data_IF_412688975073
#
_entry.id   IF_412688975073
#
_cell.length_a   1.000
_cell.length_b   1.000
_cell.length_c   1.000
_cell.angle_alpha   90.00
_cell.angle_beta   90.00
_cell.angle_gamma   90.00
#
_symmetry.space_group_name_H-M   'P 1'
#
loop_
_entity.id
_entity.type
_entity.pdbx_description
1 polymer ?
#
# COMPACT_ATOMS: atom_id res chain seq x y z
N UNK A 1 1.96 -47.54 -34.56
CA UNK A 1 2.91 -47.73 -33.39
C UNK A 1 2.57 -46.61 -32.86
N UNK A 2 2.06 -46.43 -31.73
CA UNK A 2 1.67 -45.29 -30.73
C UNK A 2 3.00 -45.13 -29.34
N UNK A 3 3.50 -44.11 -29.84
CA UNK A 3 4.83 -43.70 -29.01
C UNK A 3 3.64 -42.87 -27.79
N UNK A 4 4.12 -43.69 -26.48
CA UNK A 4 3.34 -42.92 -25.02
C UNK A 4 4.62 -41.84 -24.58
N UNK A 5 3.81 -40.64 -24.63
CA UNK A 5 4.66 -39.98 -23.73
C UNK A 5 4.47 -39.69 -22.47
N UNK A 6 4.85 -40.63 -21.70
CA UNK A 6 5.66 -40.39 -19.94
C UNK A 6 5.03 -39.19 -19.39
N UNK A 7 4.34 -38.81 -19.02
CA UNK A 7 3.89 -37.40 -18.66
C UNK A 7 4.60 -37.51 -16.81
N UNK A 8 5.85 -37.93 -16.63
CA UNK A 8 6.30 -37.80 -15.44
C UNK A 8 6.49 -36.18 -15.01
N UNK A 9 5.39 -35.98 -14.41
CA UNK A 9 5.12 -34.59 -13.79
C UNK A 9 5.63 -34.75 -11.92
N UNK A 10 6.94 -34.66 -11.81
CA UNK A 10 7.79 -34.31 -10.45
C UNK A 10 6.42 -33.68 -9.39
N UNK A 11 5.88 -34.86 -8.63
CA UNK A 11 5.65 -34.25 -7.27
C UNK A 11 7.12 -34.04 -6.62
N UNK A 12 6.94 -32.40 -5.82
CA UNK A 12 8.24 -32.38 -4.89
C UNK A 12 7.84 -31.25 -4.40
N UNK A 13 7.18 -31.52 -3.29
CA UNK A 13 6.54 -30.65 -2.48
C UNK A 13 5.91 -31.50 -1.08
N UNK A 14 7.08 -32.33 -0.12
CA UNK A 14 6.52 -32.66 0.75
C UNK A 14 7.40 -33.43 1.73
N UNK A 15 8.29 -32.27 2.38
CA UNK A 15 9.39 -32.74 2.91
C UNK A 15 9.57 -31.15 3.31
N UNK A 16 10.02 -30.05 2.63
CA UNK A 16 9.96 -28.56 3.55
C UNK A 16 8.77 -28.47 3.96
N UNK A 17 8.00 -28.40 3.60
CA UNK A 17 5.92 -28.43 4.45
C UNK A 17 5.80 -28.85 5.73
N UNK A 18 6.31 -29.66 5.42
CA UNK A 18 5.80 -30.73 7.11
C UNK A 18 6.94 -29.83 7.93
N UNK A 19 8.15 -29.66 7.46
CA UNK A 19 8.91 -29.26 8.73
C UNK A 19 8.47 -27.88 8.80
N UNK A 20 7.82 -27.07 7.98
CA UNK A 20 7.26 -25.40 7.89
C UNK A 20 5.95 -25.54 8.75
N UNK A 21 5.27 -26.47 8.48
CA UNK A 21 3.61 -27.00 9.98
C UNK A 21 4.37 -26.98 11.33
N UNK A 22 4.98 -27.88 11.77
CA UNK A 22 5.83 -27.95 12.82
C UNK A 22 6.42 -26.67 13.34
N UNK A 23 7.01 -26.19 12.99
CA UNK A 23 7.09 -24.36 13.11
C UNK A 23 6.27 -23.57 13.29
N UNK A 24 5.05 -23.69 12.38
CA UNK A 24 4.44 -22.99 12.89
C UNK A 24 3.44 -23.19 14.45
N UNK A 25 3.14 -24.51 14.46
CA UNK A 25 2.83 -25.11 15.68
C UNK A 25 3.53 -24.43 16.77
N UNK A 26 4.78 -24.46 16.87
CA UNK A 26 5.84 -24.28 17.56
C UNK A 26 5.73 -23.15 18.37
N UNK A 27 5.78 -22.46 17.07
CA UNK A 27 5.90 -20.69 16.67
C UNK A 27 4.83 -20.30 17.58
N UNK A 28 3.41 -20.72 17.59
CA UNK A 28 1.81 -20.93 18.07
C UNK A 28 2.07 -20.60 19.18
N UNK A 29 2.39 -21.93 20.24
CA UNK A 29 2.25 -22.38 21.45
C UNK A 29 3.18 -21.38 21.80
N UNK A 30 4.55 -20.62 21.72
CA UNK A 30 5.32 -20.24 21.78
C UNK A 30 4.78 -18.49 22.72
N UNK A 31 3.97 -17.88 21.47
CA UNK A 31 3.24 -17.12 21.54
C UNK A 31 2.31 -16.65 22.53
N UNK A 32 1.04 -17.91 22.72
CA UNK A 32 -0.14 -18.43 23.94
C UNK A 32 0.99 -18.42 25.18
N UNK A 33 2.56 -18.63 25.52
CA UNK A 33 2.97 -18.46 26.19
C UNK A 33 3.84 -17.55 26.74
N UNK A 34 4.30 -16.78 25.52
CA UNK A 34 4.67 -15.43 26.11
C UNK A 34 4.63 -14.93 24.71
N UNK A 35 3.05 -13.88 24.51
CA UNK A 35 2.35 -12.84 23.84
C UNK A 35 3.28 -11.87 23.30
N UNK A 36 3.94 -11.15 24.57
CA UNK A 36 4.81 -10.07 24.34
C UNK A 36 6.21 -9.95 23.31
N UNK A 37 6.67 -11.58 23.16
CA UNK A 37 7.94 -11.74 21.98
C UNK A 37 7.46 -10.86 20.72
N UNK A 38 8.40 -9.78 20.15
CA UNK A 38 8.21 -9.31 19.19
C UNK A 38 8.62 -10.14 17.99
N UNK A 39 9.62 -11.27 17.80
CA UNK A 39 10.41 -11.63 17.56
C UNK A 39 9.93 -12.74 16.95
N UNK A 40 9.21 -13.36 17.74
CA UNK A 40 8.08 -15.05 17.54
C UNK A 40 7.02 -14.45 16.26
N UNK A 41 6.17 -13.28 16.87
CA UNK A 41 5.11 -12.72 15.78
C UNK A 41 5.78 -12.59 14.44
N UNK A 42 6.84 -12.11 14.26
CA UNK A 42 7.78 -11.72 12.57
C UNK A 42 8.05 -13.12 12.49
N UNK A 43 8.74 -13.74 12.84
CA UNK A 43 9.04 -15.09 12.10
C UNK A 43 8.12 -16.17 11.85
N UNK A 44 6.70 -16.41 13.21
CA UNK A 44 5.47 -16.74 12.66
C UNK A 44 5.01 -16.25 11.13
N UNK A 45 4.86 -14.59 11.09
CA UNK A 45 4.23 -14.31 9.96
C UNK A 45 5.18 -14.99 8.64
N UNK A 46 6.54 -14.69 8.87
CA UNK A 46 7.42 -15.04 7.69
C UNK A 46 6.96 -16.28 7.14
N UNK A 47 6.80 -17.46 8.23
CA UNK A 47 6.88 -18.92 7.68
C UNK A 47 5.55 -19.10 6.95
N UNK A 48 4.30 -18.41 7.37
CA UNK A 48 3.05 -18.35 7.09
C UNK A 48 3.10 -17.67 5.81
N UNK A 49 3.96 -16.55 5.79
CA UNK A 49 3.73 -15.96 4.28
C UNK A 49 4.60 -16.97 2.73
N UNK A 50 5.21 -17.94 3.66
CA UNK A 50 6.22 -18.74 2.71
C UNK A 50 5.34 -20.06 1.86
N UNK A 51 4.56 -20.44 3.32
CA UNK A 51 3.19 -21.48 2.15
C UNK A 51 2.17 -20.86 1.76
N UNK A 52 2.39 -19.33 1.56
CA UNK A 52 1.25 -18.86 0.68
C UNK A 52 -0.23 -19.32 1.54
N UNK A 53 -0.48 -19.75 2.36
CA UNK A 53 -2.02 -19.80 3.44
C UNK A 53 -2.73 -18.35 4.03
N UNK A 54 -3.14 -17.62 3.14
CA UNK A 54 -3.28 -16.16 3.45
C UNK A 54 -4.52 -15.93 4.73
N UNK A 55 -5.26 -17.25 4.88
CA UNK A 55 -5.79 -17.01 6.30
C UNK A 55 -5.33 -17.09 7.48
N UNK A 56 -4.19 -18.10 7.48
CA UNK A 56 -3.45 -18.28 8.94
C UNK A 56 -2.26 -16.86 9.04
N UNK A 57 -2.01 -16.41 7.74
CA UNK A 57 -1.23 -15.44 7.56
C UNK A 57 -1.55 -14.18 8.21
N UNK A 58 -2.92 -13.88 7.64
CA UNK A 58 -3.67 -12.26 8.28
C UNK A 58 -4.09 -12.44 9.53
N UNK A 59 -4.72 -13.86 10.32
CA UNK A 59 -5.38 -13.85 11.29
C UNK A 59 -3.71 -13.96 12.81
N UNK A 60 -2.49 -14.32 12.02
CA UNK A 60 -0.90 -14.30 12.51
C UNK A 60 -0.53 -12.71 12.61
N UNK A 61 -1.06 -11.69 11.62
CA UNK A 61 -0.62 -10.20 11.26
C UNK A 61 -2.15 -9.36 12.38
N UNK A 62 -2.97 -9.92 12.43
CA UNK A 62 -4.04 -9.15 13.15
C UNK A 62 -3.48 -9.52 14.36
N UNK A 63 -3.18 -10.52 14.83
CA UNK A 63 -3.02 -11.07 16.62
C UNK A 63 -1.77 -9.94 16.55
N UNK A 64 -0.34 -9.94 16.16
CA UNK A 64 0.54 -8.97 16.14
C UNK A 64 0.12 -7.64 16.20
N UNK A 65 -0.58 -7.34 15.41
CA UNK A 65 -1.45 -5.85 15.24
C UNK A 65 -2.16 -5.18 16.45
N UNK A 66 -2.42 -6.01 16.84
CA UNK A 66 -3.47 -5.79 18.36
C UNK A 66 -2.39 -5.51 19.62
N UNK A 67 -1.58 -6.45 19.42
CA UNK A 67 -0.26 -6.01 20.36
C UNK A 67 0.82 -5.20 20.33
N UNK A 68 1.45 -5.31 19.46
CA UNK A 68 2.45 -4.23 18.57
C UNK A 68 1.78 -3.46 17.45
N UNK A 69 2.42 -2.23 17.46
CA UNK A 69 2.57 -1.11 16.43
C UNK A 69 3.51 -1.95 15.54
N UNK A 70 3.30 -2.27 13.99
CA UNK A 70 3.95 -3.23 12.96
C UNK A 70 4.55 -1.65 11.81
N UNK A 71 5.52 -2.34 12.04
CA UNK A 71 6.68 -1.45 11.09
C UNK A 71 5.83 -0.76 9.74
N UNK A 72 6.42 0.10 9.00
CA UNK A 72 5.79 0.46 7.90
C UNK A 72 5.95 -0.71 6.63
N UNK A 73 7.11 -1.70 6.50
CA UNK A 73 7.35 -2.32 5.83
C UNK A 73 6.45 -3.78 5.78
N UNK A 74 5.87 -3.37 6.92
CA UNK A 74 5.11 -5.21 7.53
C UNK A 74 3.64 -4.91 6.83
N UNK A 75 3.13 -3.67 6.92
CA UNK A 75 1.97 -2.86 6.94
C UNK A 75 1.56 -3.18 5.23
N UNK A 76 2.73 -2.64 4.70
CA UNK A 76 2.89 -2.62 2.89
C UNK A 76 2.81 -3.89 2.65
N UNK A 77 3.47 -5.18 3.28
CA UNK A 77 3.47 -6.72 2.81
C UNK A 77 2.17 -6.61 3.29
N UNK A 78 1.63 -6.92 3.76
CA UNK A 78 0.31 -6.96 4.44
C UNK A 78 -0.62 -6.34 2.85
N UNK A 79 -0.73 -4.84 2.78
CA UNK A 79 -1.32 -4.66 1.67
C UNK A 79 -1.33 -5.19 0.54
N UNK A 80 0.22 -5.82 0.28
CA UNK A 80 0.31 -6.12 -0.99
C UNK A 80 -0.26 -7.59 -0.96
N UNK A 81 -0.13 -8.74 -0.06
CA UNK A 81 -0.68 -9.54 0.26
C UNK A 81 -2.19 -9.65 -0.13
N UNK A 82 -2.93 -9.00 0.75
CA UNK A 82 -4.76 -9.05 0.39
C UNK A 82 -5.42 -8.37 -1.05
N UNK A 83 -4.76 -7.48 -1.57
CA UNK A 83 -4.27 -7.43 -3.26
C UNK A 83 -4.25 -8.71 -4.08
N UNK A 84 -3.27 -9.47 -3.53
CA UNK A 84 -3.62 -11.11 -4.55
C UNK A 84 -4.39 -12.17 -3.70
N UNK A 85 -5.03 -11.95 -3.04
CA UNK A 85 -6.49 -12.73 -2.72
C UNK A 85 -7.43 -12.25 -3.47
N UNK A 86 -8.05 -12.47 -4.28
CA UNK A 86 -8.78 -12.66 -5.34
C UNK A 86 -10.58 -12.57 -4.74
N UNK A 87 -10.62 -11.66 -4.07
CA UNK A 87 -11.65 -11.09 -3.11
C UNK A 87 -12.12 -10.14 -4.19
N UNK A 88 -13.62 -9.84 -3.77
CA UNK A 88 -14.51 -8.94 -4.94
C UNK A 88 -13.93 -7.27 -4.34
N UNK A 89 -13.41 -6.51 -5.71
CA UNK A 89 -13.37 -5.29 -6.03
C UNK A 89 -13.27 -4.17 -4.58
N UNK A 90 -14.70 -4.75 -4.29
CA UNK A 90 -15.68 -3.87 -3.18
C UNK A 90 -15.03 -3.97 -1.68
N UNK A 91 -14.68 -5.10 -1.30
CA UNK A 91 -14.95 -5.76 -0.55
C UNK A 91 -12.76 -5.61 -0.17
N UNK A 92 -12.27 -6.19 -1.02
CA UNK A 92 -11.05 -5.65 -1.29
C UNK A 92 -10.84 -4.00 -0.83
N UNK A 93 -11.42 -3.17 -1.39
CA UNK A 93 -11.33 -1.45 -1.50
C UNK A 93 -11.30 -1.28 0.15
N UNK A 94 -12.64 -1.50 0.67
CA UNK A 94 -12.98 -1.44 1.83
C UNK A 94 -11.92 -1.85 2.92
N UNK A 95 -11.11 -3.34 2.98
CA UNK A 95 -10.09 -3.94 3.82
C UNK A 95 -9.05 -2.87 3.57
N UNK A 96 -8.46 -2.82 2.58
CA UNK A 96 -7.36 -1.73 2.14
C UNK A 96 -7.34 -0.78 2.24
N UNK A 97 -8.59 0.31 2.83
CA UNK A 97 -8.63 1.27 3.20
C UNK A 97 -8.39 0.96 4.82
N UNK A 98 -9.08 0.40 5.13
CA UNK A 98 -8.82 -0.11 6.63
C UNK A 98 -7.81 0.05 7.07
N UNK A 99 -6.83 -1.53 6.12
CA UNK A 99 -5.68 -1.15 6.75
C UNK A 99 -4.65 -0.02 6.71
N UNK A 100 -4.65 0.75 5.65
CA UNK A 100 -3.83 1.94 5.87
C UNK A 100 -4.06 3.34 6.66
N UNK A 101 -5.60 2.95 6.96
CA UNK A 101 -5.94 3.66 8.00
C UNK A 101 -5.40 3.92 9.37
N UNK A 102 -5.24 2.24 9.84
CA UNK A 102 -4.33 1.25 10.94
C UNK A 102 -2.73 1.80 10.78
N UNK A 103 -2.45 1.41 9.82
CA UNK A 103 -0.59 1.57 9.47
C UNK A 103 -0.43 3.19 9.93
N UNK A 104 -1.69 4.52 9.30
CA UNK A 104 -1.16 5.54 9.44
C UNK A 104 -1.23 5.81 10.78
N UNK A 105 -1.85 5.50 12.00
CA UNK A 105 -2.22 5.34 13.54
C UNK A 105 -0.86 5.33 14.09
N UNK A 106 -0.68 3.49 13.43
CA UNK A 106 0.99 3.46 14.36
C UNK A 106 2.06 4.58 13.83
N UNK A 107 1.87 5.01 12.31
CA UNK A 107 3.51 5.78 12.07
C UNK A 107 2.67 6.31 10.64
N UNK A 108 3.04 7.70 10.74
CA UNK A 108 2.73 8.74 9.77
C UNK A 108 3.73 8.68 8.58
N UNK A 109 4.13 7.61 8.21
CA UNK A 109 5.29 7.01 7.22
C UNK A 109 4.70 7.77 6.02
N UNK A 110 5.96 8.17 5.41
CA UNK A 110 5.57 8.70 3.70
C UNK A 110 5.34 7.92 2.48
N UNK A 111 5.74 6.49 3.12
CA UNK A 111 5.62 5.48 2.02
C UNK A 111 4.59 4.98 2.43
N UNK A 112 3.82 4.62 2.99
CA UNK A 112 2.77 4.26 3.42
C UNK A 112 1.35 5.06 2.81
N UNK A 113 1.51 6.95 3.14
CA UNK A 113 0.65 7.91 2.29
C UNK A 113 0.50 7.89 1.00
N UNK A 114 2.08 7.46 0.45
CA UNK A 114 2.43 7.96 -0.91
C UNK A 114 1.61 6.40 -1.84
N UNK A 115 1.84 4.91 -1.01
CA UNK A 115 0.71 4.38 -1.77
C UNK A 115 -0.15 4.45 -1.70
N UNK A 116 -1.12 5.11 -0.49
CA UNK A 116 -2.35 4.86 -0.40
C UNK A 116 -2.50 5.87 -1.39
N UNK A 117 -2.34 7.02 -1.36
CA UNK A 117 -2.86 7.92 -2.94
C UNK A 117 -2.41 7.45 -3.75
N UNK A 118 -1.87 6.59 -4.06
CA UNK A 118 -0.99 6.20 -5.51
C UNK A 118 -1.71 4.56 -6.11
N UNK A 119 -2.78 4.27 -5.14
CA UNK A 119 -2.97 3.00 -5.13
C UNK A 119 -4.04 2.52 -6.27
N UNK A 120 -4.26 1.98 -6.98
CA UNK A 120 -4.48 1.15 -8.28
C UNK A 120 -6.27 1.36 -8.16
N UNK A 121 -6.35 0.95 -6.71
CA UNK A 121 -7.76 0.48 -6.28
C UNK A 121 -8.08 2.44 -6.65
N UNK A 122 -7.57 3.13 -5.63
CA UNK A 122 -8.21 4.54 -5.36
C UNK A 122 -8.13 4.95 -7.07
N UNK A 123 -7.43 5.40 -7.69
CA UNK A 123 -6.99 5.23 -9.33
C UNK A 123 -7.82 5.29 -10.29
N UNK A 124 -8.40 3.53 -10.51
CA UNK A 124 -8.56 3.24 -10.97
C UNK A 124 -9.82 2.89 -11.45
N UNK A 125 -10.67 4.22 -10.35
CA UNK A 125 -12.26 3.97 -10.10
C UNK A 125 -12.97 5.55 -10.30
N UNK A 126 -11.79 6.25 -10.58
CA UNK A 126 -12.15 7.94 -11.01
C UNK A 126 -13.12 7.59 -12.48
N UNK A 127 -14.60 7.69 -12.04
CA UNK A 127 -15.13 7.64 -13.60
C UNK A 127 -16.01 8.74 -12.93
N UNK A 128 -16.26 9.14 -11.76
CA UNK A 128 -16.93 10.53 -12.10
C UNK A 128 -15.64 11.46 -10.61
N UNK A 129 -16.39 12.78 -10.61
CA UNK A 129 -15.57 13.96 -9.67
C UNK A 129 -16.08 13.79 -8.25
N UNK A 130 -16.65 12.91 -7.99
CA UNK A 130 -16.91 13.11 -6.53
C UNK A 130 -16.03 11.45 -5.90
N UNK A 131 -15.44 10.34 -6.67
CA UNK A 131 -13.69 9.87 -6.13
C UNK A 131 -12.82 10.54 -6.54
N UNK A 132 -12.81 11.82 -7.29
CA UNK A 132 -11.63 12.33 -7.59
C UNK A 132 -11.45 13.13 -6.03
N UNK A 133 -12.85 13.92 -5.89
CA UNK A 133 -12.05 14.42 -4.43
C UNK A 133 -12.58 13.84 -3.24
N UNK A 134 -12.35 12.27 -3.24
CA UNK A 134 -12.14 11.66 -2.10
C UNK A 134 -10.51 11.77 -2.20
N UNK A 135 -9.82 11.47 -3.52
CA UNK A 135 -8.21 11.25 -3.46
C UNK A 135 -7.42 12.39 -3.23
N UNK A 136 -8.24 13.36 -3.18
CA UNK A 136 -7.83 14.68 -2.77
C UNK A 136 -7.59 14.76 -1.67
N UNK A 137 -8.78 14.64 -1.10
CA UNK A 137 -8.63 14.97 0.51
C UNK A 137 -7.87 13.83 0.98
N UNK A 138 -7.72 12.94 0.63
CA UNK A 138 -6.51 11.65 1.08
C UNK A 138 -4.90 12.46 0.98
N UNK A 139 -4.41 12.83 -0.18
CA UNK A 139 -3.44 14.19 -0.44
C UNK A 139 -3.40 15.09 0.35
N UNK A 140 -4.67 16.04 0.41
CA UNK A 140 -4.26 17.11 1.49
C UNK A 140 -3.95 16.53 2.71
N UNK A 141 -5.08 15.73 3.55
CA UNK A 141 -4.47 14.77 4.44
C UNK A 141 -2.90 14.59 4.89
N UNK A 142 -2.29 13.60 3.87
CA UNK A 142 -1.07 13.29 4.04
C UNK A 142 -0.08 14.83 4.18
N UNK A 143 -0.48 15.68 2.81
CA UNK A 143 0.04 16.88 3.43
C UNK A 143 0.49 17.73 4.52
N UNK A 144 -0.86 17.68 5.36
CA UNK A 144 -0.83 18.09 6.39
C UNK A 144 -0.39 17.54 7.38
N UNK A 145 -0.47 15.71 7.43
CA UNK A 145 0.80 14.91 8.21
C UNK A 145 1.98 14.58 7.91
N UNK A 146 2.74 14.76 7.08
CA UNK A 146 4.02 14.54 6.87
C UNK A 146 4.70 15.97 5.23
N UNK A 147 3.96 16.31 5.02
CA UNK A 147 4.27 17.15 3.64
C UNK A 147 5.23 18.21 4.23
N UNK A 148 5.89 18.19 5.57
CA UNK A 148 6.87 19.32 5.86
C UNK A 148 8.01 18.13 6.00
N UNK A 149 8.09 16.68 5.70
CA UNK A 149 9.37 16.05 6.19
C UNK A 149 10.44 16.55 5.01
N UNK A 150 11.83 16.85 5.70
CA UNK A 150 12.49 17.18 5.12
C UNK A 150 13.43 16.32 3.60
N UNK A 151 13.40 15.11 3.90
CA UNK A 151 13.79 14.46 2.95
C UNK A 151 13.00 13.55 1.86
N UNK A 152 11.38 13.25 2.34
CA UNK A 152 10.80 12.50 1.59
C UNK A 152 9.38 13.37 0.87
N UNK A 153 9.17 14.20 2.07
CA UNK A 153 7.89 15.39 2.04
C UNK A 153 7.60 15.58 -0.03
N UNK A 154 9.04 15.82 -0.69
CA UNK A 154 8.88 16.40 -2.14
C UNK A 154 7.74 15.15 -2.93
N UNK A 155 8.16 13.60 -2.34
CA UNK A 155 7.35 12.68 -2.84
C UNK A 155 5.58 12.66 -3.01
N UNK A 156 5.27 13.19 -1.69
CA UNK A 156 3.93 13.58 -1.32
C UNK A 156 3.15 14.70 -2.69
N UNK A 157 3.73 15.58 -2.59
CA UNK A 157 3.59 16.67 -3.34
C UNK A 157 3.49 16.52 -4.95
N UNK A 158 4.59 15.77 -5.42
CA UNK A 158 4.86 15.10 -6.76
C UNK A 158 3.93 14.19 -6.79
N UNK A 159 3.35 13.45 -6.40
CA UNK A 159 2.18 12.16 -6.61
C UNK A 159 1.01 12.84 -7.14
N UNK A 160 0.61 14.30 -5.89
CA UNK A 160 -0.66 15.13 -6.04
C UNK A 160 -0.32 15.85 -7.41
N UNK A 161 0.65 16.02 -7.71
CA UNK A 161 0.55 17.07 -8.40
C UNK A 161 0.09 16.25 -10.26
N UNK A 162 1.03 14.78 -10.06
CA UNK A 162 0.70 14.01 -11.05
C UNK A 162 -0.94 13.77 -11.22
N UNK A 163 -1.10 13.51 -10.55
CA UNK A 163 -2.72 12.79 -10.32
C UNK A 163 -3.32 14.28 -10.72
N UNK A 164 -3.36 15.61 -10.25
CA UNK A 164 -4.38 16.72 -10.77
C UNK A 164 -3.25 17.29 -12.63
N UNK A 165 -2.20 16.41 -12.49
CA UNK A 165 -2.04 16.64 -14.18
C UNK A 165 -2.49 15.54 -15.10
N UNK A 166 -3.16 14.45 -14.29
CA UNK A 166 -3.37 13.20 -15.66
C UNK A 166 -5.06 13.87 -15.14
N UNK A 167 -5.67 14.56 -14.66
CA UNK A 167 -6.75 14.66 -14.55
C UNK A 167 -6.97 15.71 -15.77
N UNK A 168 -6.31 16.58 -15.44
CA UNK A 168 -6.06 18.12 -16.58
C UNK A 168 -6.37 17.12 -17.51
N UNK A 169 -5.42 16.29 -18.09
CA UNK A 169 -4.98 15.46 -19.36
C UNK A 169 -6.50 15.10 -20.32
N UNK A 170 -6.80 14.30 -19.40
CA UNK A 170 -8.41 13.53 -19.39
C UNK A 170 -9.33 14.42 -19.86
N UNK A 171 -9.15 15.68 -18.74
CA UNK A 171 -10.46 16.76 -19.32
C UNK A 171 -10.16 17.52 -20.39
N UNK A 172 -9.07 17.36 -21.08
CA UNK A 172 -8.42 18.80 -22.51
C UNK A 172 -9.50 17.82 -23.41
N UNK A 173 -9.93 16.42 -23.11
CA UNK A 173 -10.74 15.36 -24.13
C UNK A 173 -12.07 15.88 -24.16
N UNK A 174 -12.83 16.32 -23.37
CA UNK A 174 -14.54 16.04 -22.78
C UNK A 174 -15.25 17.46 -22.53
N UNK A 175 -14.56 18.38 -21.93
CA UNK A 175 -15.00 19.70 -21.08
C UNK A 175 -14.59 20.75 -21.80
N UNK A 176 -15.43 21.30 -21.24
CA UNK A 176 -15.31 23.49 -21.08
C UNK A 176 -14.50 24.00 -20.35
N UNK A 177 -14.16 24.90 -21.34
CA UNK A 177 -13.03 26.02 -20.87
C UNK A 177 -12.18 26.64 -19.08
N UNK A 178 -14.23 26.21 -18.34
CA UNK A 178 -13.89 26.75 -17.00
C UNK A 178 -13.21 25.89 -16.15
N UNK A 179 -13.43 24.39 -16.54
CA UNK A 179 -12.92 23.60 -15.65
C UNK A 179 -11.42 23.26 -15.75
N UNK A 180 -11.07 23.40 -17.09
CA UNK A 180 -9.79 23.49 -17.32
C UNK A 180 -8.85 24.38 -16.57
N UNK A 181 -9.52 25.86 -16.39
CA UNK A 181 -9.07 27.26 -15.34
C UNK A 181 -8.85 26.17 -14.05
N UNK A 182 -9.80 26.00 -13.45
CA UNK A 182 -9.92 25.34 -11.85
C UNK A 182 -8.97 24.75 -11.62
N UNK A 183 -8.98 23.79 -12.69
CA UNK A 183 -7.97 22.76 -12.11
C UNK A 183 -6.16 23.24 -12.96
N UNK A 184 -6.06 23.91 -13.31
CA UNK A 184 -4.79 24.48 -13.37
C UNK A 184 -4.50 25.58 -12.45
N UNK A 185 -5.46 26.19 -11.87
CA UNK A 185 -4.99 26.85 -10.81
C UNK A 185 -5.03 26.09 -9.49
N UNK A 186 -5.39 24.87 -9.71
CA UNK A 186 -5.43 24.15 -8.14
C UNK A 186 -4.00 23.65 -8.40
N UNK A 187 -3.32 23.07 -8.76
CA UNK A 187 -2.04 22.66 -9.83
C UNK A 187 -0.87 23.96 -9.59
N UNK A 188 -1.08 25.51 -9.89
CA UNK A 188 -0.10 26.12 -9.62
C UNK A 188 -0.60 26.88 -7.75
N UNK A 189 -1.86 26.62 -7.35
CA UNK A 189 -2.05 26.61 -5.95
C UNK A 189 -0.69 25.37 -4.92
N UNK A 190 -0.67 24.25 -5.67
CA UNK A 190 0.13 23.17 -5.00
C UNK A 190 1.27 24.03 -4.95
N UNK A 191 1.86 23.93 -6.09
CA UNK A 191 3.66 24.38 -6.18
C UNK A 191 3.82 26.10 -5.42
N UNK A 192 2.91 26.77 -4.90
CA UNK A 192 2.87 28.39 -4.68
C UNK A 192 2.84 27.41 -2.69
N UNK A 193 1.88 26.96 -2.76
CA UNK A 193 2.23 25.94 -1.22
C UNK A 193 3.86 25.32 -1.15
N UNK A 194 4.07 24.41 -2.02
CA UNK A 194 5.35 23.32 -1.73
C UNK A 194 6.30 24.36 -1.80
N UNK A 195 6.38 25.70 -2.70
CA UNK A 195 7.58 26.62 -2.76
C UNK A 195 7.53 27.26 -1.12
N UNK A 196 6.56 27.04 -0.33
CA UNK A 196 6.74 27.84 0.91
C UNK A 196 6.73 26.96 1.95
N UNK A 197 7.41 25.58 1.76
CA UNK A 197 8.00 24.55 2.36
C UNK A 197 9.32 24.14 2.20
N UNK A 198 10.18 24.29 3.78
CA UNK A 198 11.66 24.09 3.10
C UNK A 198 11.80 22.51 3.28
N UNK A 199 11.60 21.93 1.82
CA UNK A 199 11.74 20.10 1.45
C UNK A 199 12.80 20.46 0.74
N UNK A 200 13.90 19.27 0.97
CA UNK A 200 14.79 18.75 0.14
C UNK A 200 14.66 18.41 -1.18
N UNK A 201 13.62 19.51 -1.96
CA UNK A 201 14.08 19.45 -3.30
C UNK A 201 15.24 19.04 -4.10
N UNK A 202 14.74 17.71 -4.92
CA UNK A 202 15.90 17.61 -6.21
C UNK A 202 15.47 18.56 -7.12
N UNK A 203 16.12 19.98 -6.71
CA UNK A 203 16.66 21.10 -8.20
C UNK A 203 17.99 20.12 -9.01
N UNK A 204 18.30 19.36 -8.84
CA UNK A 204 19.41 18.41 -9.55
C UNK A 204 19.24 18.06 -11.13
N UNK A 205 17.57 17.84 -11.54
CA UNK A 205 17.15 17.10 -12.66
C UNK A 205 16.23 17.84 -13.69
N UNK A 206 16.36 19.46 -13.45
CA UNK A 206 16.13 20.36 -14.53
C UNK A 206 17.13 21.04 -14.68
N UNK A 207 18.68 20.43 -14.26
CA UNK A 207 19.92 21.13 -15.24
C UNK A 207 20.79 20.02 -15.58
N UNK A 208 20.17 19.17 -16.56
CA UNK A 208 20.76 19.02 -17.65
C UNK A 208 20.31 18.38 -19.52
#
# INVERSE_FOLDING_TARGET
MKILFQFRRGFVGGFDDDDDEDKISLLQRQIEASPYTYENHVKLISVCRKKKEYEELFAARERMSELFPMTPELWIDWINDERKVGSSKLDLRTRLNSLYERALKDYPSVSIWSEYGSSPLALLEIHSKCDLDRVREIFERAITSVGIHVVQGSLIWESFRELEVYWLIQLKNNETASKKLETKNKVFGLFKRQLSVPLLGKFYSLIN
#
